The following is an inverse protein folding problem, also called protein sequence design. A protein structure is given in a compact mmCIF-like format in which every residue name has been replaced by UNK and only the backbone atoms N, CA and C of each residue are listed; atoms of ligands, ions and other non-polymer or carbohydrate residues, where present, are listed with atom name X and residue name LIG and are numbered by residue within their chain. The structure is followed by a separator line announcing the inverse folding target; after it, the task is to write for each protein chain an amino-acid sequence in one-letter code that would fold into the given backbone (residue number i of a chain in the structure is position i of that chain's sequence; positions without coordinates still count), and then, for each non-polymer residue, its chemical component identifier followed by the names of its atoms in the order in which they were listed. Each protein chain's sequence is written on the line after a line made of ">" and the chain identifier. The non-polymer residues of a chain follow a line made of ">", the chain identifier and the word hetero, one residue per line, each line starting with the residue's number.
data_IF_930034293423
#
_entry.id   IF_930034293423
#
_cell.length_a   1.000
_cell.length_b   1.000
_cell.length_c   1.000
_cell.angle_alpha   90.00
_cell.angle_beta   90.00
_cell.angle_gamma   90.00
#
_symmetry.space_group_name_H-M   'P 1'
#
loop_
_entity.id
_entity.type
_entity.pdbx_description
1 polymer ?
#
# COMPACT_ATOMS: atom_id res chain seq x y z
N UNK A 1 8.09 2.81 0.89
CA UNK A 1 9.55 3.55 -0.09
C UNK A 1 9.50 5.49 0.57
N UNK A 2 8.78 6.11 1.32
CA UNK A 2 9.24 7.28 1.89
C UNK A 2 9.94 7.09 2.83
N UNK A 3 10.05 6.34 3.80
CA UNK A 3 10.73 5.83 5.14
C UNK A 3 12.33 5.16 4.53
N UNK A 4 12.15 4.47 3.20
CA UNK A 4 13.38 4.04 2.80
C UNK A 4 14.45 5.04 2.02
N UNK A 5 13.45 6.17 1.32
CA UNK A 5 14.18 7.09 0.95
C UNK A 5 14.54 8.20 1.61
N UNK A 6 14.11 8.50 2.95
CA UNK A 6 14.98 9.39 4.35
C UNK A 6 15.82 8.17 4.77
N UNK A 7 15.57 7.18 4.73
CA UNK A 7 17.03 6.25 5.24
C UNK A 7 17.88 5.24 4.45
N UNK A 8 18.63 6.18 3.52
CA UNK A 8 19.77 5.21 2.42
C UNK A 8 20.03 4.65 2.83
N UNK A 9 20.76 4.47 4.11
CA UNK A 9 21.09 2.90 4.47
C UNK A 9 20.49 1.78 4.73
N UNK A 10 18.91 2.14 5.32
CA UNK A 10 17.95 1.09 5.44
C UNK A 10 17.66 0.61 4.16
N UNK A 11 17.29 1.25 2.93
CA UNK A 11 17.46 1.14 1.75
C UNK A 11 18.32 0.32 0.92
N UNK A 12 19.68 0.55 1.24
CA UNK A 12 20.77 -0.41 1.03
C UNK A 12 21.23 -1.54 1.30
N UNK A 13 20.26 -1.86 2.89
CA UNK A 13 20.35 -2.94 3.45
C UNK A 13 19.12 -3.75 3.17
N UNK A 14 18.14 -3.24 2.36
CA UNK A 14 16.67 -3.96 1.68
C UNK A 14 17.08 -4.82 0.58
N UNK A 15 18.14 -3.47 -0.22
CA UNK A 15 18.03 -3.75 -1.56
C UNK A 15 19.66 -5.03 -1.42
N UNK A 16 20.07 -4.91 -0.62
CA UNK A 16 21.46 -6.07 -0.35
C UNK A 16 21.17 -7.54 -0.03
N UNK A 17 20.10 -7.50 1.03
CA UNK A 17 19.17 -8.68 1.22
C UNK A 17 18.59 -9.76 -0.33
N UNK A 18 17.77 -8.76 -1.14
CA UNK A 18 16.99 -8.90 -2.49
C UNK A 18 18.10 -9.82 -3.55
N UNK A 19 18.89 -8.72 -3.57
CA UNK A 19 20.36 -8.95 -4.29
C UNK A 19 21.05 -10.30 -4.01
N UNK A 20 20.89 -10.66 -2.65
CA UNK A 20 21.56 -12.21 -2.22
C UNK A 20 20.64 -13.20 -2.33
N UNK A 21 19.25 -13.24 -2.04
CA UNK A 21 18.09 -14.21 -2.21
C UNK A 21 17.76 -14.32 -3.59
N UNK A 22 17.34 -13.26 -4.42
CA UNK A 22 16.50 -13.36 -5.81
C UNK A 22 17.55 -12.91 -6.78
N UNK A 23 19.00 -12.67 -6.55
CA UNK A 23 19.89 -11.79 -7.79
C UNK A 23 19.32 -11.47 -8.39
N UNK A 24 20.08 -10.56 -9.47
CA UNK A 24 20.28 -9.62 -10.68
C UNK A 24 18.78 -9.91 -11.59
N UNK A 25 19.30 -10.90 -12.22
CA UNK A 25 18.26 -11.50 -13.18
C UNK A 25 16.95 -11.68 -13.61
N UNK A 26 16.07 -12.26 -12.28
CA UNK A 26 15.27 -12.81 -11.70
C UNK A 26 13.93 -11.84 -11.09
N UNK A 27 12.67 -11.95 -11.92
CA UNK A 27 12.26 -11.00 -11.29
C UNK A 27 11.44 -11.52 -9.92
N UNK A 28 11.32 -10.67 -9.20
CA UNK A 28 10.84 -11.12 -7.91
C UNK A 28 9.31 -12.16 -7.29
N UNK A 29 9.43 -13.25 -7.15
CA UNK A 29 8.46 -13.82 -6.91
C UNK A 29 7.58 -14.07 -5.81
N UNK A 30 6.43 -14.10 -5.34
CA UNK A 30 5.86 -14.19 -3.98
C UNK A 30 6.56 -15.46 -3.37
N UNK A 31 6.83 -16.22 -3.50
CA UNK A 31 7.60 -16.84 -2.72
C UNK A 31 8.67 -16.99 -2.00
N UNK A 32 9.53 -15.74 -2.41
CA UNK A 32 11.15 -15.20 -2.32
C UNK A 32 10.63 -14.28 -1.10
N UNK A 33 9.12 -13.78 -0.59
CA UNK A 33 9.13 -13.06 0.49
C UNK A 33 9.41 -14.02 1.98
N UNK A 34 9.30 -15.22 1.90
CA UNK A 34 9.82 -15.71 2.84
C UNK A 34 11.12 -15.74 3.11
N UNK A 35 11.93 -15.65 2.31
CA UNK A 35 13.02 -15.61 2.53
C UNK A 35 14.14 -14.13 2.85
N UNK A 36 13.15 -13.40 2.55
CA UNK A 36 13.43 -11.86 3.26
C UNK A 36 12.99 -11.25 4.24
N UNK A 37 13.59 -11.66 5.50
CA UNK A 37 13.27 -11.21 6.79
C UNK A 37 13.56 -9.77 6.76
N UNK A 38 14.26 -9.12 6.53
CA UNK A 38 14.73 -7.82 6.91
C UNK A 38 13.80 -6.79 5.57
N UNK A 39 13.05 -7.22 4.25
CA UNK A 39 12.31 -6.86 4.07
C UNK A 39 11.02 -7.30 4.79
N UNK A 40 10.20 -8.12 5.54
CA UNK A 40 9.51 -8.48 6.13
C UNK A 40 9.34 -7.54 7.31
N UNK A 41 10.69 -7.18 8.06
CA UNK A 41 11.02 -6.23 8.87
C UNK A 41 10.31 -4.78 8.67
N UNK A 42 10.89 -4.15 7.48
CA UNK A 42 10.46 -3.09 6.88
C UNK A 42 9.22 -2.76 6.86
N UNK A 43 8.44 -3.58 6.17
CA UNK A 43 6.98 -3.44 5.94
C UNK A 43 5.72 -3.46 7.54
N UNK A 44 6.78 -4.49 8.37
CA UNK A 44 6.34 -4.29 9.71
C UNK A 44 6.92 -3.08 10.50
N UNK A 45 7.82 -2.24 10.97
CA UNK A 45 7.68 -0.90 11.32
C UNK A 45 7.33 -0.15 10.14
N UNK A 46 7.20 -0.06 9.23
CA UNK A 46 5.87 0.72 8.24
C UNK A 46 4.92 0.45 8.52
N UNK A 47 4.14 -0.47 9.06
CA UNK A 47 2.32 -0.77 9.84
C UNK A 47 2.74 0.19 11.37
N UNK A 48 3.50 -0.42 11.79
CA UNK A 48 4.11 0.02 13.49
C UNK A 48 4.00 1.82 13.44
N UNK A 49 4.59 2.46 12.16
CA UNK A 49 4.72 3.61 12.67
C UNK A 49 3.93 4.51 11.68
N UNK A 50 3.52 4.11 10.24
CA UNK A 50 2.62 4.58 9.55
C UNK A 50 0.84 3.48 9.16
N UNK A 51 0.13 3.32 10.26
CA UNK A 51 -0.94 2.53 9.79
C UNK A 51 -1.90 3.41 9.42
N UNK A 52 -2.28 2.28 8.00
CA UNK A 52 -3.09 3.63 7.22
C UNK A 52 -4.78 3.69 7.58
N UNK A 53 -5.18 3.07 8.64
CA UNK A 53 -6.44 3.12 9.54
C UNK A 53 -6.20 3.49 10.92
N UNK A 54 -5.66 4.81 11.74
CA UNK A 54 -4.89 4.91 12.70
C UNK A 54 -5.96 4.46 14.10
N UNK A 55 -7.26 4.95 14.22
CA UNK A 55 -8.14 4.78 14.56
C UNK A 55 -9.01 3.04 14.86
N UNK A 56 -8.57 2.13 13.50
CA UNK A 56 -9.02 1.13 12.96
C UNK A 56 -10.56 1.51 13.09
N UNK A 57 -11.42 0.54 12.39
CA UNK A 57 -12.64 0.36 12.41
C UNK A 57 -13.36 0.50 13.25
N UNK A 58 -14.48 1.94 13.78
CA UNK A 58 -15.42 1.62 14.71
C UNK A 58 -16.12 1.23 15.22
N UNK A 59 -15.90 0.01 16.63
CA UNK A 59 -16.58 -0.95 17.10
C UNK A 59 -18.03 -0.54 17.80
N UNK A 60 -18.82 -0.83 18.58
CA UNK A 60 -20.00 -1.05 18.65
C UNK A 60 -20.43 -1.55 19.90
N UNK A 61 -20.67 -1.08 20.74
CA UNK A 61 -20.88 -2.32 21.95
C UNK A 61 -22.30 -2.87 21.85
N UNK A 62 -22.44 -4.30 22.07
CA UNK A 62 -23.73 -4.58 22.43
C UNK A 62 -24.70 -4.91 23.73
N UNK A 63 -23.77 -4.78 24.56
CA UNK A 63 -24.47 -4.43 25.99
C UNK A 63 -24.05 -3.51 26.52
N UNK A 64 -24.11 -3.30 28.29
CA UNK A 64 -23.21 -2.51 28.85
C UNK A 64 -22.69 -3.71 29.28
N UNK A 65 -21.12 -2.69 29.32
CA UNK A 65 -19.76 -3.64 29.74
C UNK A 65 -19.10 -2.85 30.20
N UNK A 66 -17.85 -3.63 30.72
CA UNK A 66 -16.47 -2.82 31.67
C UNK A 66 -15.29 -2.99 30.83
N UNK A 67 -14.66 -1.87 30.57
CA UNK A 67 -13.32 -1.97 30.25
C UNK A 67 -12.32 -1.37 31.05
N UNK A 68 -11.09 -1.95 31.43
CA UNK A 68 -10.09 -1.31 32.51
C UNK A 68 -10.96 -0.35 34.07
N UNK A 69 -11.81 -1.02 34.16
CA UNK A 69 -12.65 -0.71 35.84
C UNK A 69 -13.84 0.27 35.12
N UNK A 70 -14.21 0.90 34.06
CA UNK A 70 -15.20 1.69 33.73
C UNK A 70 -15.98 1.56 33.14
N UNK A 71 -17.20 1.43 33.51
CA UNK A 71 -18.75 1.36 32.96
C UNK A 71 -18.67 1.71 31.47
N UNK A 72 -19.03 0.97 30.17
CA UNK A 72 -19.11 1.25 28.73
C UNK A 72 -20.30 0.99 28.92
N UNK A 73 -21.37 2.05 28.36
CA UNK A 73 -22.95 1.65 27.83
C UNK A 73 -23.20 1.00 26.96
N UNK A 74 -24.29 0.39 26.45
CA UNK A 74 -24.53 -0.04 25.37
C UNK A 74 -24.92 0.71 24.35
N UNK A 75 -24.07 0.59 22.97
CA UNK A 75 -24.43 1.54 21.72
C UNK A 75 -23.04 2.30 21.87
N UNK A 76 -21.81 2.04 23.00
CA UNK A 76 -21.02 3.22 22.69
C UNK A 76 -20.26 2.62 21.66
N UNK A 77 -19.89 3.51 21.07
CA UNK A 77 -18.31 3.75 19.99
C UNK A 77 -17.56 3.76 20.24
N UNK A 78 -16.10 2.45 20.00
CA UNK A 78 -14.85 2.16 20.54
C UNK A 78 -14.17 2.29 19.41
N UNK A 79 -12.87 3.42 19.53
CA UNK A 79 -11.98 3.06 18.69
C UNK A 79 -10.75 3.12 19.38
N UNK A 80 -9.72 2.24 18.39
CA UNK A 80 -8.57 1.91 18.66
C UNK A 80 -8.08 2.50 18.13
N UNK A 81 -6.89 3.19 19.20
CA UNK A 81 -6.17 4.30 18.52
C UNK A 81 -4.50 2.98 18.44
N UNK A 82 -4.83 2.62 17.54
CA UNK A 82 -3.13 1.88 16.75
C UNK A 82 -1.94 2.41 16.85
N UNK A 83 -2.02 4.02 15.87
CA UNK A 83 -1.13 4.77 15.97
C UNK A 83 -0.57 5.27 17.50
N UNK A 84 -1.03 5.53 18.18
CA UNK A 84 -0.61 5.84 20.04
C UNK A 84 0.16 4.71 20.32
N UNK A 85 -0.77 2.93 20.25
CA UNK A 85 0.32 2.00 20.30
C UNK A 85 1.28 2.10 19.81
N UNK A 86 1.73 2.14 18.40
CA UNK A 86 2.61 1.94 17.70
C UNK A 86 3.74 2.92 18.38
N UNK A 87 3.33 3.93 18.81
CA UNK A 87 3.96 4.91 19.26
C UNK A 87 4.52 4.98 20.99
N UNK A 88 3.69 4.29 21.85
CA UNK A 88 3.91 3.96 23.24
C UNK A 88 5.35 4.05 23.74
N UNK A 89 5.93 4.62 24.34
CA UNK A 89 7.47 4.95 24.83
C UNK A 89 7.69 3.99 25.81
N UNK A 90 6.52 2.93 26.54
CA UNK A 90 6.25 1.73 27.35
C UNK A 90 6.51 0.74 26.65
N UNK A 91 6.33 0.53 25.64
CA UNK A 91 6.34 -0.59 24.78
C UNK A 91 6.90 -0.86 23.84
N UNK A 92 7.85 0.30 22.97
CA UNK A 92 8.35 0.55 21.94
C UNK A 92 9.75 1.70 22.36
N UNK A 93 11.00 0.79 22.31
CA UNK A 93 12.11 1.62 22.09
C UNK A 93 12.80 2.80 20.82
N UNK A 94 12.63 4.07 21.56
CA UNK A 94 12.93 4.79 20.30
C UNK A 94 11.50 4.99 19.07
N UNK A 95 10.05 4.79 19.77
CA UNK A 95 8.77 4.70 19.20
C UNK A 95 8.19 5.81 17.95
N UNK A 96 9.58 6.82 17.60
CA UNK A 96 9.11 7.84 16.56
C UNK A 96 10.30 7.50 15.52
N UNK A 97 10.91 6.36 16.01
CA UNK A 97 11.90 6.39 14.55
C UNK A 97 12.10 5.23 14.09
N UNK A 98 11.99 5.40 12.59
CA UNK A 98 11.95 3.91 11.60
C UNK A 98 12.93 2.98 11.46
N UNK A 99 12.69 1.96 12.59
CA UNK A 99 14.04 0.86 12.95
C UNK A 99 13.14 -0.31 12.55
N UNK A 100 13.40 -0.83 11.17
CA UNK A 100 13.16 -1.97 11.25
C UNK A 100 13.99 -3.19 11.73
N UNK A 101 14.68 -2.95 12.36
CA UNK A 101 15.94 -3.90 12.91
C UNK A 101 14.97 -4.45 14.05
N UNK A 102 14.23 -4.16 15.13
CA UNK A 102 13.15 -4.29 15.88
C UNK A 102 12.61 -5.48 15.64
N UNK A 103 12.38 -6.20 14.38
CA UNK A 103 11.52 -7.33 13.69
C UNK A 103 12.48 -8.38 13.60
N UNK A 104 13.38 -8.33 13.17
CA UNK A 104 14.72 -9.06 12.54
C UNK A 104 13.93 -10.63 13.76
N UNK A 105 14.15 -10.32 15.28
CA UNK A 105 14.33 -11.37 15.95
C UNK A 105 13.06 -11.49 16.84
N UNK A 106 11.83 -10.90 16.29
CA UNK A 106 10.44 -10.83 17.27
C UNK A 106 9.79 -11.55 16.55
N UNK A 107 8.65 -12.37 17.34
CA UNK A 107 7.90 -13.29 17.15
C UNK A 107 6.73 -12.43 17.04
N UNK A 108 6.20 -11.17 16.93
CA UNK A 108 5.45 -10.24 16.72
C UNK A 108 5.33 -9.76 15.61
N UNK A 109 3.61 -10.59 15.07
CA UNK A 109 2.99 -11.03 13.80
C UNK A 109 1.48 -9.35 13.31
N UNK A 110 1.56 -9.21 12.32
CA UNK A 110 0.47 -8.72 11.88
C UNK A 110 -0.78 -9.57 12.14
N UNK A 111 -1.19 -10.39 12.76
CA UNK A 111 -2.42 -11.37 12.53
C UNK A 111 -3.44 -11.52 13.77
N UNK A 112 -3.02 -10.00 14.39
CA UNK A 112 -3.93 -9.70 15.37
C UNK A 112 -3.70 -10.58 16.73
N UNK A 113 -2.68 -11.12 16.96
CA UNK A 113 -2.25 -11.80 18.24
C UNK A 113 -1.63 -11.63 19.22
N UNK A 114 -1.01 -10.17 18.79
CA UNK A 114 0.03 -9.49 19.40
C UNK A 114 -0.54 -8.25 19.21
N UNK A 115 -1.38 -7.63 20.19
CA UNK A 115 -1.90 -6.12 20.42
C UNK A 115 -0.70 -4.36 20.26
N UNK A 116 0.31 -5.36 20.31
CA UNK A 116 0.83 -4.34 19.98
C UNK A 116 1.63 -3.92 18.35
N UNK A 117 1.01 -4.81 17.68
CA UNK A 117 0.91 -4.51 16.28
C UNK A 117 -0.04 -5.25 15.27
N UNK A 118 -0.99 -4.25 16.15
CA UNK A 118 -2.73 -4.86 15.05
C UNK A 118 -2.96 -4.25 13.92
N UNK A 119 -2.49 -3.37 12.66
CA UNK A 119 -2.48 -2.72 11.71
C UNK A 119 -3.82 -2.91 10.65
N UNK A 120 -4.09 -4.27 10.82
CA UNK A 120 -4.99 -4.99 10.46
C UNK A 120 -6.47 -5.29 11.15
N UNK A 121 -6.38 -4.94 12.66
CA UNK A 121 -7.15 -4.95 14.03
C UNK A 121 -7.01 -6.60 14.53
N UNK A 122 -8.07 -7.02 14.94
CA UNK A 122 -8.00 -7.75 16.26
C UNK A 122 -8.99 -9.04 15.97
N UNK A 123 -9.63 -9.92 16.42
CA UNK A 123 -10.40 -10.90 16.66
C UNK A 123 -11.44 -11.12 15.86
N UNK A 124 -12.77 -11.06 16.21
CA UNK A 124 -14.15 -11.48 15.00
C UNK A 124 -13.67 -10.96 13.81
N UNK A 125 -13.84 -9.60 14.04
CA UNK A 125 -13.45 -8.85 12.66
C UNK A 125 -12.09 -8.13 12.48
N UNK A 126 -11.42 -8.58 12.63
CA UNK A 126 -9.73 -8.82 11.63
C UNK A 126 -10.44 -8.67 10.70
N UNK A 127 -9.08 -7.84 9.39
CA UNK A 127 -9.49 -7.17 7.87
C UNK A 127 -9.45 -8.61 7.66
N UNK A 128 -10.60 -9.10 6.58
CA UNK A 128 -10.66 -10.26 5.86
C UNK A 128 -9.56 -10.10 5.17
N UNK A 129 -9.23 -8.76 4.16
CA UNK A 129 -8.25 -9.13 3.50
C UNK A 129 -6.52 -8.66 3.97
N UNK A 130 -6.84 -9.30 5.39
CA UNK A 130 -4.90 -9.02 5.96
C UNK A 130 -3.87 -9.91 4.87
N UNK A 131 -4.27 -11.34 4.71
CA UNK A 131 -3.58 -12.21 4.28
C UNK A 131 -3.18 -11.90 2.56
N UNK A 132 -4.10 -11.11 1.71
CA UNK A 132 -3.57 -10.53 0.51
C UNK A 132 -3.21 -9.53 0.63
N UNK A 133 -3.44 -8.47 1.46
CA UNK A 133 -3.02 -7.00 1.57
C UNK A 133 -1.37 -7.54 2.12
N UNK A 134 -1.43 -8.01 2.70
CA UNK A 134 0.33 -8.34 3.83
C UNK A 134 0.93 -8.67 2.58
N UNK A 135 1.10 -9.88 1.51
CA UNK A 135 1.67 -10.25 0.56
C UNK A 135 1.51 -9.19 -0.32
N UNK A 136 0.79 -8.76 -0.94
CA UNK A 136 0.88 -7.67 -1.86
C UNK A 136 2.26 -6.49 -1.59
N UNK A 137 1.94 -5.79 -0.06
CA UNK A 137 2.74 -5.02 0.22
C UNK A 137 4.72 -5.33 -0.20
N UNK A 138 4.31 -6.63 0.84
CA UNK A 138 5.62 -7.09 0.82
C UNK A 138 6.43 -7.34 -0.86
N UNK A 139 5.49 -8.12 -2.08
CA UNK A 139 6.04 -8.35 -3.24
C UNK A 139 5.96 -6.83 -4.03
N UNK A 140 5.13 -5.87 -3.47
CA UNK A 140 5.34 -4.59 -4.33
C UNK A 140 6.41 -3.62 -3.91
N UNK A 141 7.04 -3.53 -2.54
CA UNK A 141 8.14 -3.07 -2.00
C UNK A 141 9.23 -3.80 -2.83
N UNK A 142 9.42 -4.85 -2.41
CA UNK A 142 10.55 -5.72 -2.90
C UNK A 142 10.66 -5.87 -4.30
N UNK A 143 9.52 -5.97 -5.35
CA UNK A 143 9.72 -5.39 -7.35
C UNK A 143 10.17 -4.00 -6.66
N UNK A 144 9.29 -3.26 -6.12
CA UNK A 144 10.06 -1.36 -6.59
C UNK A 144 11.72 -1.61 -6.15
N UNK A 145 12.00 -2.25 -5.07
CA UNK A 145 13.42 -1.84 -4.53
C UNK A 145 14.50 -3.37 -5.62
N UNK A 146 14.06 -3.94 -5.86
CA UNK A 146 14.49 -4.94 -7.07
C UNK A 146 15.10 -4.16 -8.17
N UNK A 147 14.14 -4.43 -8.99
CA UNK A 147 13.98 -3.35 -10.48
C UNK A 147 14.01 -1.95 -10.68
N UNK A 148 14.60 -1.46 -9.67
CA UNK A 148 14.89 0.13 -9.81
C UNK A 148 15.67 0.40 -8.78
N UNK A 149 16.82 1.87 -9.29
CA UNK A 149 17.79 2.31 -8.42
C UNK A 149 16.70 3.55 -8.23
N UNK A 150 16.73 4.25 -6.63
CA UNK A 150 15.61 5.09 -6.31
C UNK A 150 16.61 6.43 -6.36
N UNK A 151 16.45 8.17 -6.49
CA UNK A 151 16.86 8.75 -5.96
C UNK A 151 15.84 9.96 -5.47
N UNK A 152 15.89 10.76 -5.14
CA UNK A 152 14.91 11.78 -4.61
C UNK A 152 15.29 12.89 -6.13
N UNK A 153 14.50 13.46 -6.20
CA UNK A 153 14.61 14.67 -7.50
C UNK A 153 15.88 15.40 -7.24
N UNK A 154 16.10 16.02 -7.90
CA UNK A 154 17.36 17.04 -7.99
C UNK A 154 17.43 17.86 -6.64
N UNK A 155 18.30 18.10 -6.26
CA UNK A 155 18.32 19.03 -5.47
C UNK A 155 17.87 18.78 -3.44
N UNK A 156 16.52 17.65 -3.40
CA UNK A 156 16.17 17.99 -2.60
C UNK A 156 17.06 16.22 -1.48
N UNK A 157 17.34 16.79 -0.73
CA UNK A 157 18.23 15.54 0.37
C UNK A 157 16.65 14.92 1.40
N UNK A 158 17.17 13.99 1.95
CA UNK A 158 16.75 13.04 2.91
C UNK A 158 15.72 13.37 3.87
N UNK A 159 17.19 14.63 4.21
CA UNK A 159 16.41 15.94 5.55
C UNK A 159 15.54 17.04 5.66
N UNK A 160 14.93 17.09 3.97
CA UNK A 160 14.16 17.86 3.35
C UNK A 160 12.97 17.33 3.12
N UNK A 161 12.62 16.13 3.07
CA UNK A 161 11.44 15.22 2.88
C UNK A 161 10.57 15.65 4.17
N UNK A 162 8.86 16.18 4.03
CA UNK A 162 8.28 16.64 4.43
C UNK A 162 7.36 14.73 4.87
N UNK A 163 7.94 14.23 5.81
CA UNK A 163 7.45 12.84 6.31
C UNK A 163 5.97 13.13 7.16
N UNK A 164 5.65 14.64 7.45
CA UNK A 164 4.01 14.72 8.31
C UNK A 164 2.91 13.75 7.35
N UNK A 165 2.16 12.96 8.23
CA UNK A 165 0.88 12.59 8.01
C UNK A 165 -0.27 13.22 7.97
N UNK A 166 -0.69 13.13 6.46
CA UNK A 166 -2.30 14.04 6.10
C UNK A 166 -3.06 13.09 6.80
N UNK A 167 -4.34 13.12 7.76
CA UNK A 167 -5.10 12.06 8.08
C UNK A 167 -6.45 12.16 7.22
N UNK A 168 -6.53 13.19 6.87
CA UNK A 168 -8.06 13.98 6.22
C UNK A 168 -7.98 14.27 4.67
N UNK A 169 -6.26 14.81 3.67
CA UNK A 169 -6.75 15.16 2.48
C UNK A 169 -6.52 14.23 0.97
N UNK A 170 -7.71 13.17 0.82
CA UNK A 170 -7.55 12.83 -0.55
C UNK A 170 -9.31 13.40 -1.21
N UNK A 171 -8.82 14.65 -1.75
CA UNK A 171 -10.27 15.75 -1.91
C UNK A 171 -11.16 14.66 -3.13
N UNK A 172 -10.45 13.29 -3.67
CA UNK A 172 -11.23 12.84 -4.80
C UNK A 172 -10.64 11.15 -4.66
N UNK A 173 -12.16 10.57 -4.06
CA UNK A 173 -12.50 9.36 -3.59
C UNK A 173 -12.94 8.60 -5.18
N UNK A 174 -13.00 7.46 -4.97
CA UNK A 174 -13.80 6.81 -6.19
C UNK A 174 -14.73 5.19 -5.43
N UNK A 175 -14.48 5.92 -4.63
CA UNK A 175 -15.22 4.88 -3.63
C UNK A 175 -16.90 5.32 -3.65
N UNK A 176 -17.26 6.29 -4.51
CA UNK A 176 -18.67 6.54 -4.13
C UNK A 176 -19.10 8.12 -3.18
N UNK A 177 -18.06 8.22 -2.59
CA UNK A 177 -18.24 9.82 -1.43
C UNK A 177 -18.04 10.96 -2.02
N UNK A 178 -17.34 10.98 -3.56
CA UNK A 178 -16.88 11.57 -4.12
C UNK A 178 -17.90 12.00 -5.58
N UNK A 179 -19.04 12.69 -6.03
CA UNK A 179 -19.42 12.70 -6.84
C UNK A 179 -18.52 13.33 -8.06
N UNK A 180 -17.31 14.09 -8.06
CA UNK A 180 -16.92 14.22 -9.34
C UNK A 180 -16.56 13.42 -9.88
N UNK A 181 -16.03 11.85 -9.29
CA UNK A 181 -15.32 10.90 -9.93
C UNK A 181 -15.82 9.46 -9.05
N UNK A 182 -17.31 9.06 -10.30
CA UNK A 182 -17.66 7.69 -9.55
C UNK A 182 -17.89 5.99 -10.66
N UNK A 183 -16.40 5.67 -10.95
CA UNK A 183 -16.30 5.18 -12.60
C UNK A 183 -16.68 3.52 -11.94
N UNK A 184 -16.96 3.25 -10.86
CA UNK A 184 -17.53 2.17 -10.42
C UNK A 184 -19.01 2.34 -10.13
N UNK A 185 -19.73 3.49 -9.97
CA UNK A 185 -20.71 3.77 -9.46
C UNK A 185 -20.69 4.02 -7.62
N UNK A 186 -21.55 4.24 -6.71
CA UNK A 186 -21.79 5.17 -5.43
C UNK A 186 -23.05 4.00 -4.60
N UNK A 187 -22.26 3.84 -3.44
CA UNK A 187 -23.54 3.69 -2.65
C UNK A 187 -24.18 1.69 -2.20
N UNK A 188 -25.44 1.94 -2.26
CA UNK A 188 -25.62 -0.11 -2.27
C UNK A 188 -25.69 -0.57 -3.49
N UNK A 189 -25.02 0.53 -4.79
CA UNK A 189 -25.06 -0.30 -6.31
C UNK A 189 -23.62 -0.02 -6.84
N UNK A 190 -22.40 0.43 -5.51
CA UNK A 190 -21.39 0.23 -5.88
C UNK A 190 -20.87 -0.95 -6.84
N UNK A 191 -19.77 -1.34 -7.82
CA UNK A 191 -19.68 -2.38 -8.10
C UNK A 191 -18.50 -3.54 -6.94
N UNK A 192 -19.08 -4.40 -6.65
CA UNK A 192 -18.20 -5.58 -6.26
C UNK A 192 -16.97 -5.09 -6.06
N UNK A 193 -16.35 -5.37 -7.64
CA UNK A 193 -15.45 -5.36 -8.63
C UNK A 193 -14.42 -4.15 -8.38
N UNK A 194 -14.52 -3.37 -7.76
CA UNK A 194 -14.40 -1.70 -7.42
C UNK A 194 -12.83 -1.96 -7.08
N UNK A 195 -12.33 -2.97 -5.74
CA UNK A 195 -11.34 -2.65 -5.50
C UNK A 195 -10.46 -3.64 -6.38
N UNK A 196 -10.76 -4.56 -6.52
CA UNK A 196 -10.25 -5.82 -7.87
C UNK A 196 -9.64 -4.87 -8.79
N UNK A 197 -10.79 -4.37 -9.82
CA UNK A 197 -10.95 -4.02 -10.72
C UNK A 197 -9.29 -2.23 -10.81
N UNK A 198 -9.83 -1.58 -9.75
CA UNK A 198 -8.47 -1.01 -9.52
C UNK A 198 -7.07 -1.43 -9.31
N UNK A 199 -6.99 -2.25 -8.78
CA UNK A 199 -5.54 -3.21 -8.79
C UNK A 199 -5.27 -4.03 -9.80
N UNK A 200 -6.10 -4.08 -10.42
CA UNK A 200 -5.94 -5.32 -11.72
C UNK A 200 -5.44 -3.98 -12.51
N UNK A 201 -5.97 -2.62 -12.77
CA UNK A 201 -5.63 -1.76 -14.25
C UNK A 201 -4.35 -1.31 -13.48
N UNK A 202 -3.83 -1.12 -12.04
CA UNK A 202 -2.76 -0.36 -11.89
C UNK A 202 -1.83 -1.42 -11.89
N UNK A 203 -1.63 -3.12 -11.72
CA UNK A 203 -1.18 -3.60 -12.01
C UNK A 203 -0.84 -4.22 -13.64
N UNK A 204 -1.54 -4.36 -14.46
CA UNK A 204 -1.60 -4.45 -15.90
C UNK A 204 -0.68 -3.22 -16.32
N UNK A 205 -1.24 -1.43 -15.71
CA UNK A 205 -0.55 -0.51 -16.32
C UNK A 205 1.33 -0.72 -16.03
N UNK A 206 1.15 -0.76 -14.68
CA UNK A 206 2.80 -1.20 -14.18
C UNK A 206 3.16 -2.13 -15.21
N UNK A 207 2.57 -3.41 -15.14
CA UNK A 207 3.37 -4.46 -16.18
C UNK A 207 3.72 -3.87 -17.50
N UNK A 208 3.20 -3.10 -18.14
CA UNK A 208 2.88 -3.01 -19.26
C UNK A 208 4.19 -1.97 -19.67
N UNK A 209 3.95 -0.73 -18.54
CA UNK A 209 5.02 0.02 -18.60
C UNK A 209 6.29 -0.58 -18.41
N UNK A 210 6.95 -1.65 -17.65
CA UNK A 210 8.06 -2.11 -17.74
C UNK A 210 8.70 -2.57 -18.34
N UNK A 211 7.51 -3.57 -18.77
CA UNK A 211 8.11 -4.99 -19.55
C UNK A 211 8.11 -4.61 -21.25
N UNK A 212 7.63 -2.98 -21.79
CA UNK A 212 7.99 -2.39 -22.67
C UNK A 212 7.67 -1.25 -23.10
N UNK A 213 8.71 -0.88 -24.33
CA UNK A 213 8.65 0.30 -25.06
C UNK A 213 7.42 0.25 -26.05
N UNK A 214 6.96 0.92 -26.23
CA UNK A 214 5.54 1.35 -27.19
C UNK A 214 5.42 2.16 -27.85
N UNK A 215 5.55 2.00 -29.51
CA UNK A 215 5.38 2.19 -30.66
C UNK A 215 4.02 2.50 -31.31
N UNK A 216 3.78 3.47 -31.85
CA UNK A 216 2.68 3.91 -32.90
C UNK A 216 2.91 2.59 -34.05
N UNK A 217 1.88 2.04 -34.73
CA UNK A 217 2.11 1.81 -36.00
C UNK A 217 2.01 2.61 -37.00
N UNK A 218 2.65 2.20 -38.07
CA UNK A 218 2.69 3.28 -39.24
C UNK A 218 3.86 4.13 -39.68
N UNK A 219 4.37 4.37 -38.41
CA UNK A 219 5.38 6.17 -38.16
C UNK A 219 4.36 7.31 -37.60
N UNK A 220 2.97 7.08 -37.00
CA UNK A 220 2.43 7.73 -36.99
C UNK A 220 3.12 8.60 -35.41
N UNK A 221 2.56 10.10 -35.54
CA UNK A 221 2.98 10.72 -34.04
C UNK A 221 2.06 10.80 -33.46
N UNK A 222 2.57 10.55 -31.71
CA UNK A 222 1.26 11.55 -30.62
C UNK A 222 0.40 12.28 -31.30
N UNK A 223 0.81 13.31 -32.50
CA UNK A 223 -0.05 14.21 -32.38
C UNK A 223 -1.18 14.08 -33.05
N UNK A 224 -0.94 13.24 -34.42
CA UNK A 224 -1.80 12.69 -35.26
C UNK A 224 -2.65 11.91 -34.55
N UNK A 225 -2.53 11.29 -33.64
CA UNK A 225 -3.94 10.38 -32.97
C UNK A 225 -5.47 10.69 -32.76
N UNK A 226 -5.86 10.19 -33.66
CA UNK A 226 -7.37 10.52 -33.15
C UNK A 226 -7.67 9.67 -32.04
N UNK A 227 -8.42 10.64 -31.02
CA UNK A 227 -8.41 10.63 -29.47
C UNK A 227 -10.33 10.43 -29.90
N UNK A 228 -10.65 10.98 -30.41
CA UNK A 228 -12.36 10.67 -30.37
C UNK A 228 -13.20 9.87 -30.10
N UNK A 229 -14.57 9.75 -29.82
CA UNK A 229 -14.90 8.56 -29.68
C UNK A 229 -16.33 8.08 -29.88
N UNK A 230 -16.89 6.84 -29.88
CA UNK A 230 -17.85 6.13 -30.24
C UNK A 230 -18.83 6.09 -29.06
N UNK A 231 -20.18 6.68 -28.49
CA UNK A 231 -21.01 6.48 -27.75
C UNK A 231 -21.58 5.68 -27.72
N UNK A 232 -21.62 4.60 -26.87
CA UNK A 232 -22.40 3.51 -26.50
C UNK A 232 -22.29 3.06 -25.30
N UNK A 233 -23.23 1.63 -25.07
CA UNK A 233 -23.17 1.33 -23.14
C UNK A 233 -21.84 1.47 -22.53
N UNK A 234 -20.94 1.45 -23.45
CA UNK A 234 -18.89 1.45 -23.14
C UNK A 234 -18.75 2.93 -24.40
N UNK A 235 -18.00 3.68 -23.67
CA UNK A 235 -17.47 4.58 -24.64
C UNK A 235 -16.29 3.64 -25.06
N UNK A 236 -15.33 3.65 -26.01
CA UNK A 236 -14.81 3.36 -26.95
C UNK A 236 -14.39 4.54 -28.50
N UNK A 237 -13.19 4.21 -28.52
CA UNK A 237 -12.16 4.95 -29.42
C UNK A 237 -12.90 5.13 -30.46
N UNK A 238 -13.34 5.67 -31.59
CA UNK A 238 -13.62 5.76 -32.87
C UNK A 238 -13.05 5.38 -33.68
N UNK A 239 -11.23 5.24 -33.69
CA UNK A 239 -10.29 4.63 -34.09
C UNK A 239 -9.65 3.88 -33.25
N UNK A 240 -9.90 2.26 -33.37
CA UNK A 240 -8.92 1.73 -32.37
C UNK A 240 -7.39 2.66 -32.24
N UNK A 241 -6.46 2.46 -31.19
CA UNK A 241 -5.60 2.52 -31.12
C UNK A 241 -4.72 1.37 -31.35
N UNK A 242 -3.67 1.55 -32.50
CA UNK A 242 -2.99 0.30 -32.97
C UNK A 242 -1.29 0.81 -32.32
N UNK A 243 -1.40 0.29 -31.42
CA UNK A 243 0.42 0.62 -30.36
C UNK A 243 0.85 -1.02 -30.22
N UNK A 244 2.16 -0.98 -30.75
CA UNK A 244 3.18 -2.31 -30.81
C UNK A 244 4.18 -1.96 -29.68
N UNK A 245 4.38 -3.26 -29.04
CA UNK A 245 4.83 -3.42 -27.90
C UNK A 245 6.30 -3.93 -28.51
N UNK A 246 7.34 -3.14 -27.83
CA UNK A 246 8.67 -3.40 -28.06
C UNK A 246 9.55 -3.71 -26.80
N UNK A 247 10.28 -5.37 -26.89
CA UNK A 247 11.20 -5.65 -25.72
C UNK A 247 12.06 -4.14 -25.67
N UNK A 248 12.32 -3.95 -24.32
CA UNK A 248 13.73 -2.50 -24.50
C UNK A 248 14.88 -3.47 -24.69
#
# INVERSE_FOLDING_TARGET
>A
MAELLNNPNLMAKARSELGKVVGKEKMVEESDISKLPYLQAVVKETFRLHPPVPFLVPRKTEMKSEILGYAVPKNAHVLVNVWAIGRDFTIWSNPNSFVPERFLECEIDVKGRDFRLIPFGAGRRICPGLLLGHRMVHLMLASLLHSFDWKLEDGLKPEDMDMTEKFLECEIDVKGRDFQLIPFGAGRRICPGLLLGHRMVHLMLASLLHSFDWKLQDGLKPEDMDMTEKFGLTLRKAQPLQAVPIKP
#
